data_IF_484067370479
#
_entry.id   IF_484067370479
#
_cell.length_a   1.000
_cell.length_b   1.000
_cell.length_c   1.000
_cell.angle_alpha   90.00
_cell.angle_beta   90.00
_cell.angle_gamma   90.00
#
_symmetry.space_group_name_H-M   'P 1'
#
loop_
_entity.id
_entity.type
_entity.pdbx_description
1 polymer ?
#
# COMPACT_ATOMS: atom_id res chain seq x y z
N UNK A 1 37.74 46.43 19.30
CA UNK A 1 37.27 46.16 17.78
C UNK A 1 36.61 44.61 17.89
N UNK A 2 35.38 44.85 17.92
CA UNK A 2 34.14 43.59 17.68
C UNK A 2 33.27 44.59 18.02
N UNK A 3 32.12 43.71 16.85
CA UNK A 3 31.37 45.16 16.36
C UNK A 3 29.67 44.92 16.97
N UNK A 4 29.24 47.01 17.08
CA UNK A 4 28.14 46.78 17.80
C UNK A 4 27.07 47.29 16.77
N UNK A 5 27.06 45.98 15.96
CA UNK A 5 26.09 45.77 14.98
C UNK A 5 25.21 44.97 14.40
N UNK A 6 24.66 44.49 15.07
CA UNK A 6 23.39 43.95 15.64
C UNK A 6 22.31 44.80 16.17
N UNK A 7 21.82 45.64 15.13
CA UNK A 7 20.39 46.02 15.23
C UNK A 7 19.77 45.31 15.14
N UNK A 8 18.89 45.86 16.00
CA UNK A 8 17.60 45.23 16.45
C UNK A 8 17.05 44.51 15.44
N UNK A 9 16.85 42.86 15.86
CA UNK A 9 16.02 42.25 15.46
C UNK A 9 14.63 42.56 15.92
N UNK A 10 13.64 43.40 15.28
CA UNK A 10 12.22 43.23 15.80
C UNK A 10 11.57 42.29 15.87
N UNK A 11 10.73 42.02 17.12
CA UNK A 11 9.98 40.93 17.35
C UNK A 11 8.86 40.98 16.44
N UNK A 12 8.36 41.68 15.58
CA UNK A 12 7.70 42.19 14.24
C UNK A 12 8.26 41.40 12.74
N UNK A 13 10.06 41.57 12.89
CA UNK A 13 10.31 40.59 11.52
C UNK A 13 9.92 38.58 11.97
N UNK A 14 10.56 38.73 13.12
CA UNK A 14 10.28 36.79 13.24
C UNK A 14 9.30 36.56 13.39
N UNK A 15 8.10 36.60 14.05
CA UNK A 15 6.72 36.03 13.78
C UNK A 15 6.54 36.50 12.29
N UNK A 16 7.06 37.47 11.12
CA UNK A 16 6.66 37.31 10.10
C UNK A 16 6.89 36.57 9.22
N UNK A 17 8.69 36.67 9.49
CA UNK A 17 9.39 34.95 8.67
C UNK A 17 9.06 33.75 9.32
N UNK A 18 8.58 33.56 10.87
CA UNK A 18 7.15 32.32 11.13
C UNK A 18 6.45 32.28 10.22
N UNK A 19 5.54 33.26 10.02
CA UNK A 19 4.27 33.18 9.34
C UNK A 19 4.94 33.01 8.17
N UNK A 20 5.59 32.90 7.42
CA UNK A 20 5.80 33.20 5.92
C UNK A 20 6.40 31.57 5.58
N UNK A 21 7.18 30.78 7.16
CA UNK A 21 7.55 29.59 6.74
C UNK A 21 6.38 28.57 7.09
N UNK A 22 5.59 29.22 7.72
CA UNK A 22 4.56 28.06 8.21
C UNK A 22 3.54 27.70 6.88
N UNK A 23 3.69 29.02 6.28
CA UNK A 23 2.62 29.49 5.17
C UNK A 23 3.22 28.02 3.88
N UNK A 24 4.29 28.57 3.70
CA UNK A 24 5.06 28.10 2.62
C UNK A 24 5.02 26.30 3.04
N UNK A 25 5.10 26.20 4.41
CA UNK A 25 5.15 24.39 4.83
C UNK A 25 4.08 23.81 4.54
N UNK A 26 2.96 24.62 4.64
CA UNK A 26 1.74 23.99 4.68
C UNK A 26 1.28 24.01 2.87
N UNK A 27 1.68 24.75 2.53
CA UNK A 27 1.44 24.87 0.84
C UNK A 27 2.24 23.71 0.13
N UNK A 28 3.85 23.40 0.49
CA UNK A 28 4.02 22.19 0.38
C UNK A 28 3.69 20.95 0.87
N UNK A 29 2.81 21.00 1.85
CA UNK A 29 1.88 19.58 2.23
C UNK A 29 0.85 19.39 1.28
N UNK A 30 0.22 20.09 1.21
CA UNK A 30 -0.67 20.68 0.39
C UNK A 30 -0.24 19.86 -1.03
N UNK A 31 0.82 20.71 -2.10
CA UNK A 31 1.16 19.93 -2.70
C UNK A 31 1.66 18.37 -2.86
N UNK A 32 2.04 18.30 -1.69
CA UNK A 32 2.94 16.96 -1.35
C UNK A 32 1.76 15.61 -1.31
N UNK A 33 0.63 15.99 -1.07
CA UNK A 33 -0.74 15.14 -0.96
C UNK A 33 -1.39 15.14 -1.84
N UNK A 34 -1.26 15.90 -2.86
CA UNK A 34 -2.52 15.77 -4.17
C UNK A 34 -1.16 14.87 -4.76
N UNK A 35 0.16 15.18 -4.64
CA UNK A 35 1.34 14.04 -5.42
C UNK A 35 1.47 12.99 -5.45
N UNK A 36 1.43 12.55 -3.82
CA UNK A 36 0.96 11.42 -3.43
C UNK A 36 -0.36 10.58 -3.73
N UNK A 37 -1.12 11.15 -3.40
CA UNK A 37 -2.56 10.86 -4.40
C UNK A 37 -2.64 10.79 -6.09
N UNK A 38 -2.31 11.59 -6.57
CA UNK A 38 -1.69 11.04 -7.94
C UNK A 38 -1.13 10.16 -7.99
N UNK A 39 0.30 9.33 -7.29
CA UNK A 39 0.89 8.85 -7.55
C UNK A 39 0.52 7.28 -7.22
N UNK A 40 -0.27 7.32 -6.05
CA UNK A 40 -1.38 5.76 -5.98
C UNK A 40 -2.21 5.75 -7.24
N UNK A 41 -2.74 6.88 -7.58
CA UNK A 41 -3.45 6.48 -8.89
C UNK A 41 -3.23 6.02 -9.67
N UNK A 42 -1.87 6.28 -10.34
CA UNK A 42 -1.56 5.71 -11.33
C UNK A 42 -0.67 4.68 -11.03
N UNK A 43 -0.23 4.56 -10.13
CA UNK A 43 -0.12 2.76 -9.81
C UNK A 43 -1.28 1.98 -9.68
N UNK A 44 -2.18 2.51 -9.28
CA UNK A 44 -3.98 1.61 -9.15
C UNK A 44 -3.98 1.13 -11.02
N UNK A 45 -3.99 2.28 -11.65
CA UNK A 45 -3.99 2.60 -12.77
C UNK A 45 -3.18 1.78 -13.79
N UNK A 46 -2.13 1.59 -13.70
CA UNK A 46 -1.28 0.57 -14.42
C UNK A 46 -1.31 -0.82 -13.93
N UNK A 47 -1.66 -1.11 -12.39
CA UNK A 47 -1.59 -2.36 -12.02
C UNK A 47 -3.02 -2.85 -12.41
N UNK A 48 -4.35 -2.42 -12.49
CA UNK A 48 -5.49 -2.87 -13.11
C UNK A 48 -5.21 -3.32 -14.50
N UNK A 49 -4.81 -2.26 -15.49
CA UNK A 49 -4.08 -2.83 -17.09
C UNK A 49 -3.25 -3.37 -17.22
N UNK A 50 -2.50 -4.09 -15.94
CA UNK A 50 -1.55 -5.35 -16.51
C UNK A 50 -2.31 -6.71 -16.01
N UNK A 51 -3.03 -6.67 -14.88
CA UNK A 51 -3.42 -8.23 -14.43
C UNK A 51 -4.86 -7.88 -14.85
N UNK A 52 -5.47 -7.33 -15.28
CA UNK A 52 -6.80 -7.44 -15.66
C UNK A 52 -7.71 -7.64 -14.70
N UNK A 53 -7.00 -7.57 -13.16
CA UNK A 53 -7.78 -7.62 -11.86
C UNK A 53 -7.60 -6.85 -10.94
N UNK A 54 -8.85 -6.24 -10.43
CA UNK A 54 -9.43 -5.02 -9.42
C UNK A 54 -8.74 -5.64 -8.07
N UNK A 55 -9.21 -6.40 -7.64
CA UNK A 55 -8.53 -7.07 -6.12
C UNK A 55 -7.18 -6.79 -5.85
N UNK A 56 -6.05 -7.34 -6.33
CA UNK A 56 -4.69 -7.67 -6.38
C UNK A 56 -4.05 -6.17 -5.95
N UNK A 57 -4.62 -5.10 -6.71
CA UNK A 57 -3.98 -3.83 -6.87
C UNK A 57 -4.68 -3.05 -5.05
N UNK A 58 -6.16 -3.41 -4.85
CA UNK A 58 -6.54 -2.99 -4.13
C UNK A 58 -6.34 -3.40 -3.08
N UNK A 59 -6.51 -4.68 -2.77
CA UNK A 59 -5.09 -5.58 -1.56
C UNK A 59 -4.06 -5.02 -1.07
N UNK A 60 -3.07 -4.57 -2.08
CA UNK A 60 -1.85 -3.78 -1.99
C UNK A 60 -1.70 -2.61 -1.05
N UNK A 61 -3.01 -1.77 -2.26
CA UNK A 61 -3.14 -0.84 -0.96
C UNK A 61 -3.93 -0.56 -0.01
N UNK A 62 -4.55 -1.65 0.77
CA UNK A 62 -5.66 -1.60 1.79
C UNK A 62 -4.49 -1.98 2.59
N UNK A 63 -3.40 -2.69 2.87
CA UNK A 63 -2.15 -3.18 3.98
C UNK A 63 -1.60 -2.22 3.91
N UNK A 64 -0.82 -0.99 2.53
CA UNK A 64 -0.09 0.05 3.69
C UNK A 64 -0.73 0.83 5.00
N UNK A 65 -1.69 0.91 5.25
CA UNK A 65 -2.44 1.66 6.17
C UNK A 65 -2.76 0.77 7.01
N UNK A 66 -3.01 -0.83 7.26
CA UNK A 66 -3.19 -1.86 8.32
C UNK A 66 -1.70 -2.21 8.75
N UNK A 67 -0.78 -1.99 7.97
CA UNK A 67 0.70 -2.47 8.44
C UNK A 67 0.73 -1.11 9.44
N UNK A 68 0.79 0.48 9.05
CA UNK A 68 1.06 1.20 9.98
C UNK A 68 0.04 1.11 11.53
N UNK A 69 -1.53 0.75 11.21
CA UNK A 69 -2.30 1.11 12.75
C UNK A 69 -1.78 -0.50 13.21
N UNK A 70 -1.00 -1.59 12.95
CA UNK A 70 -0.50 -2.38 13.15
C UNK A 70 0.49 -2.63 14.29
N UNK A 71 1.75 -1.82 13.29
CA UNK A 71 2.89 -1.63 13.98
C UNK A 71 2.69 -0.40 15.31
N UNK A 72 2.59 1.24 14.86
CA UNK A 72 2.60 1.92 14.97
C UNK A 72 2.58 2.49 16.55
N UNK A 73 0.78 1.74 17.26
CA UNK A 73 0.40 1.65 18.69
C UNK A 73 1.49 0.54 19.41
N UNK A 74 1.66 -0.47 18.65
CA UNK A 74 2.22 -1.27 19.71
C UNK A 74 3.62 -1.01 19.95
N UNK A 75 4.62 -0.26 19.19
CA UNK A 75 6.02 0.23 19.60
C UNK A 75 5.47 1.44 20.15
N UNK A 76 4.18 2.41 20.67
CA UNK A 76 3.83 3.00 21.56
C UNK A 76 3.55 2.72 22.95
N UNK A 77 3.03 1.25 22.81
CA UNK A 77 2.38 0.69 23.97
C UNK A 77 4.04 0.24 24.44
N UNK A 78 4.85 -0.53 23.80
CA UNK A 78 5.76 -0.58 24.17
C UNK A 78 7.31 0.03 24.33
N UNK A 79 7.13 1.30 24.11
CA UNK A 79 8.28 2.22 24.38
C UNK A 79 9.46 2.33 23.70
N UNK A 80 9.10 1.21 22.42
CA UNK A 80 11.06 1.33 21.56
C UNK A 80 10.78 1.61 20.78
N UNK A 81 11.79 2.49 20.55
CA UNK A 81 12.30 3.27 19.64
C UNK A 81 12.33 2.83 18.43
N UNK A 82 12.35 3.47 17.43
CA UNK A 82 12.02 3.31 16.06
C UNK A 82 13.52 3.39 15.44
N UNK A 83 14.24 1.71 14.93
CA UNK A 83 15.32 1.22 15.12
C UNK A 83 15.08 0.85 13.95
N UNK A 84 16.67 0.33 13.18
CA UNK A 84 16.70 -0.90 12.25
C UNK A 84 15.91 -2.22 12.67
N UNK A 85 15.89 -2.99 14.25
CA UNK A 85 15.46 -3.69 14.02
C UNK A 85 13.28 -3.98 14.13
N UNK A 86 13.51 -2.75 14.02
CA UNK A 86 11.57 -2.57 14.04
C UNK A 86 11.24 -2.20 12.38
N UNK A 87 12.51 -1.53 11.67
CA UNK A 87 11.87 -1.88 9.94
C UNK A 87 12.01 -3.15 9.07
N UNK A 88 13.14 -4.12 10.27
CA UNK A 88 12.92 -5.64 9.84
C UNK A 88 11.71 -6.41 10.32
N UNK A 89 11.25 -6.36 11.24
CA UNK A 89 10.30 -6.58 11.77
C UNK A 89 8.69 -6.10 10.97
N UNK A 90 8.83 -4.66 10.52
CA UNK A 90 7.43 -4.36 9.73
C UNK A 90 8.24 -4.99 8.08
N UNK A 91 9.10 -5.40 7.92
CA UNK A 91 8.86 -5.90 6.18
C UNK A 91 8.66 -7.24 6.22
N UNK A 92 8.84 -8.17 7.58
CA UNK A 92 8.65 -9.23 7.91
C UNK A 92 7.06 -9.29 7.82
N UNK A 93 6.66 -8.46 8.59
CA UNK A 93 5.29 -8.15 9.23
C UNK A 93 4.16 -8.39 7.77
N UNK A 94 4.80 -7.01 7.12
CA UNK A 94 4.27 -6.63 5.48
C UNK A 94 4.23 -7.84 4.90
N UNK A 95 5.36 -9.11 4.64
CA UNK A 95 4.81 -9.87 3.33
C UNK A 95 4.12 -11.19 4.26
N UNK A 96 4.22 -11.12 5.23
CA UNK A 96 3.15 -12.36 5.74
C UNK A 96 1.54 -11.69 5.65
N UNK A 97 1.19 -10.44 5.86
CA UNK A 97 -0.33 -10.85 5.46
C UNK A 97 -0.19 -10.35 3.96
N UNK A 98 0.21 -9.78 3.12
CA UNK A 98 0.21 -9.90 1.52
C UNK A 98 0.17 -11.24 1.31
N UNK A 99 0.84 -12.29 1.75
CA UNK A 99 1.09 -13.51 1.48
C UNK A 99 -0.31 -13.93 1.57
N UNK A 100 -0.83 -14.05 2.73
CA UNK A 100 -1.65 -14.44 3.43
C UNK A 100 -3.40 -14.42 2.49
N UNK A 101 -3.17 -12.44 2.35
CA UNK A 101 -4.47 -12.19 1.60
C UNK A 101 -4.39 -12.22 0.13
N UNK A 102 -2.96 -12.93 -0.55
CA UNK A 102 -3.34 -13.25 -1.92
C UNK A 102 -3.88 -14.85 -2.14
N UNK A 103 -3.23 -15.33 -0.97
CA UNK A 103 -3.42 -16.89 -0.98
C UNK A 103 -4.65 -17.54 -0.91
N UNK A 104 -5.99 -16.38 0.02
CA UNK A 104 -7.30 -15.87 0.28
C UNK A 104 -8.18 -15.91 -0.82
N UNK A 105 -7.48 -15.08 -1.57
CA UNK A 105 -8.39 -14.70 -2.73
C UNK A 105 -8.27 -15.50 -3.76
N UNK A 106 -7.05 -15.96 -4.37
CA UNK A 106 -6.49 -16.89 -5.13
C UNK A 106 -7.85 -18.48 -4.81
N UNK A 107 -7.66 -18.97 -3.53
CA UNK A 107 -7.74 -19.69 -2.84
C UNK A 107 -9.68 -19.63 -3.23
N UNK A 108 -10.27 -18.58 -3.17
CA UNK A 108 -11.88 -17.92 -3.33
C UNK A 108 -12.01 -17.92 -4.90
N UNK A 109 -10.95 -17.23 -5.96
CA UNK A 109 -11.54 -17.74 -6.89
C UNK A 109 -11.56 -19.11 -8.03
N UNK A 110 -10.19 -19.48 -7.14
CA UNK A 110 -10.50 -21.52 -7.48
C UNK A 110 -11.66 -21.76 -7.25
N UNK A 111 -12.41 -21.80 -6.02
CA UNK A 111 -13.65 -22.39 -5.46
C UNK A 111 -14.72 -22.10 -6.49
N UNK A 112 -14.72 -20.81 -6.88
CA UNK A 112 -15.66 -20.23 -8.08
C UNK A 112 -15.35 -20.95 -9.32
N UNK A 113 -14.24 -21.12 -9.52
CA UNK A 113 -14.03 -21.81 -11.07
C UNK A 113 -14.41 -23.18 -10.51
N UNK A 114 -14.23 -24.17 -10.05
CA UNK A 114 -14.36 -25.45 -9.63
C UNK A 114 -15.74 -25.98 -9.98
N UNK A 115 -16.82 -24.70 -9.40
CA UNK A 115 -18.18 -24.80 -9.11
C UNK A 115 -18.49 -24.16 -10.28
N UNK A 116 -18.26 -23.80 -11.16
CA UNK A 116 -18.59 -23.91 -12.37
C UNK A 116 -17.78 -24.42 -13.59
N UNK A 117 -17.11 -25.23 -13.33
CA UNK A 117 -16.49 -26.36 -14.29
C UNK A 117 -17.73 -27.66 -14.34
N UNK A 118 -18.39 -27.49 -15.27
CA UNK A 118 -19.52 -28.29 -15.36
C UNK A 118 -19.34 -29.83 -14.95
N UNK A 119 -20.46 -30.22 -13.65
CA UNK A 119 -20.36 -31.42 -13.25
C UNK A 119 -20.65 -32.27 -14.50
N UNK A 120 -20.38 -32.19 -15.45
CA UNK A 120 -20.25 -33.29 -16.76
C UNK A 120 -18.85 -34.31 -17.12
N UNK A 121 -18.86 -35.34 -16.77
CA UNK A 121 -17.99 -36.35 -17.50
C UNK A 121 -18.10 -35.77 -18.95
N UNK A 122 -17.44 -35.61 -19.60
CA UNK A 122 -17.33 -35.29 -20.94
C UNK A 122 -18.12 -36.94 -21.39
N UNK A 123 -18.99 -36.42 -22.14
CA UNK A 123 -19.76 -37.83 -22.87
C UNK A 123 -19.04 -38.33 -23.79
N UNK A 124 -18.11 -37.21 -24.54
CA UNK A 124 -17.69 -37.25 -25.68
C UNK A 124 -16.13 -38.20 -25.70
N UNK A 125 -15.53 -37.95 -24.80
CA UNK A 125 -14.07 -38.99 -24.04
C UNK A 125 -14.45 -40.52 -23.65
N UNK A 126 -15.29 -40.78 -23.47
CA UNK A 126 -16.20 -42.28 -23.09
C UNK A 126 -16.85 -42.73 -24.67
N UNK A 127 -17.31 -41.68 -25.20
CA UNK A 127 -17.73 -42.49 -26.70
C UNK A 127 -16.90 -42.74 -27.48
N UNK A 128 -15.44 -42.00 -27.67
CA UNK A 128 -14.51 -42.04 -28.42
C UNK A 128 -13.26 -43.58 -27.79
N UNK A 129 -13.64 -43.78 -26.45
CA UNK A 129 -12.91 -45.03 -26.15
C UNK A 129 -13.26 -46.00 -26.05
N UNK A 130 -15.11 -46.18 -26.02
CA UNK A 130 -15.72 -47.09 -26.56
C UNK A 130 -16.03 -47.72 -28.09
N UNK A 131 -15.51 -47.14 -29.14
CA UNK A 131 -14.98 -47.66 -29.87
C UNK A 131 -13.94 -48.54 -30.45
N UNK A 132 -13.85 -50.11 -30.15
CA UNK A 132 -12.95 -50.68 -30.36
C UNK A 132 -12.88 -51.55 -32.01
N UNK A 133 -13.33 -50.22 -32.89
CA UNK A 133 -13.45 -50.83 -34.60
C UNK A 133 -12.59 -50.14 -35.24
N UNK A 134 -11.78 -48.90 -35.05
CA UNK A 134 -10.63 -48.08 -35.28
C UNK A 134 -9.25 -48.69 -35.74
#
# INVERSE_FOLDING_TARGET
MTNAGQGAETPRRRDLENRWVSAQQQESFQALGVAILAAVALVYLIMVATFRSLLTPFLLLASIPLVVVGVFPLLALTGTPIGLSVFFGFLLLTGIVVTNAIVLIDLVETIKTRDAAPATPSSKAARDACDPSS
#
